data_IF_578355541042
#
_entry.id   IF_578355541042
#
_cell.length_a   1.000
_cell.length_b   1.000
_cell.length_c   1.000
_cell.angle_alpha   90.00
_cell.angle_beta   90.00
_cell.angle_gamma   90.00
#
_symmetry.space_group_name_H-M   'P 1'
#
loop_
_entity.id
_entity.type
_entity.pdbx_description
1 polymer ?
#
# COMPACT_ATOMS: atom_id res chain seq x y z
N UNK A 1 43.03 52.72 3.96
CA UNK A 1 41.92 51.06 4.38
C UNK A 1 42.14 50.26 3.06
N UNK A 2 42.39 49.07 2.59
CA UNK A 2 42.72 48.83 1.34
C UNK A 2 41.42 48.58 0.82
N UNK A 3 40.66 49.07 -0.25
CA UNK A 3 39.19 48.64 -0.84
C UNK A 3 39.20 47.62 -1.36
N UNK A 4 40.00 46.75 -1.69
CA UNK A 4 40.14 45.18 -2.19
C UNK A 4 40.15 44.29 -1.14
N UNK A 5 40.27 44.93 0.14
CA UNK A 5 40.61 43.95 0.70
C UNK A 5 38.70 43.19 1.40
N UNK A 6 38.33 45.11 1.39
CA UNK A 6 37.22 44.87 1.97
C UNK A 6 36.41 44.53 0.86
N UNK A 7 36.13 44.29 -0.25
CA UNK A 7 35.56 43.75 -1.24
C UNK A 7 35.40 41.98 -1.53
N UNK A 8 36.69 41.21 -1.00
CA UNK A 8 36.99 40.11 -0.76
C UNK A 8 36.18 39.54 0.55
N UNK A 9 35.91 40.28 1.76
CA UNK A 9 35.67 39.69 3.09
C UNK A 9 34.50 39.65 2.32
N UNK A 10 33.50 40.86 1.93
CA UNK A 10 32.34 40.94 1.67
C UNK A 10 31.71 39.78 0.63
N UNK A 11 32.33 39.91 -0.66
CA UNK A 11 31.98 38.38 -1.53
C UNK A 11 32.10 37.11 -0.58
N UNK A 12 33.27 36.64 0.66
CA UNK A 12 33.27 35.91 1.25
C UNK A 12 32.06 35.31 2.09
N UNK A 13 31.20 36.91 2.94
CA UNK A 13 30.44 36.73 3.32
C UNK A 13 28.99 36.28 3.17
N UNK A 14 29.14 36.71 1.35
CA UNK A 14 27.76 36.41 1.00
C UNK A 14 27.70 34.98 0.09
N UNK A 15 29.22 34.19 0.12
CA UNK A 15 29.35 33.06 -0.43
C UNK A 15 28.61 32.05 0.81
N UNK A 16 28.95 32.85 1.81
CA UNK A 16 29.10 31.96 3.41
C UNK A 16 27.57 31.86 3.00
N UNK A 17 27.11 32.85 3.78
CA UNK A 17 25.25 33.19 3.62
C UNK A 17 24.22 32.43 2.47
N UNK A 18 24.96 32.29 1.78
CA UNK A 18 24.01 31.36 0.73
C UNK A 18 24.04 30.12 0.99
N UNK A 19 25.30 29.29 1.35
CA UNK A 19 25.19 27.98 1.95
C UNK A 19 24.16 27.48 3.23
N UNK A 20 23.41 28.30 3.81
CA UNK A 20 22.72 28.80 5.11
C UNK A 20 21.41 28.60 4.98
N UNK A 21 20.76 29.47 3.70
CA UNK A 21 19.31 29.56 3.29
C UNK A 21 18.56 28.66 2.41
N UNK A 22 19.31 27.20 2.00
CA UNK A 22 18.71 26.35 1.19
C UNK A 22 18.36 25.02 1.68
N UNK A 23 18.36 25.10 3.00
CA UNK A 23 18.16 23.96 3.89
C UNK A 23 16.55 23.75 4.17
N UNK A 24 16.06 25.01 4.33
CA UNK A 24 14.47 25.20 5.17
C UNK A 24 13.63 24.98 3.70
N UNK A 25 13.94 25.55 2.71
CA UNK A 25 13.21 25.29 1.46
C UNK A 25 12.78 23.87 0.62
N UNK A 26 14.18 22.86 1.09
CA UNK A 26 14.28 21.43 0.46
C UNK A 26 13.22 20.34 1.36
N UNK A 27 12.90 21.04 2.69
CA UNK A 27 12.15 20.33 4.02
C UNK A 27 10.79 20.89 3.49
N UNK A 28 10.53 21.44 2.79
CA UNK A 28 8.95 21.38 2.74
C UNK A 28 8.42 19.94 2.71
N UNK A 29 7.46 19.62 4.17
CA UNK A 29 6.78 18.39 4.12
C UNK A 29 5.32 19.69 3.69
N UNK A 30 4.12 18.71 2.71
CA UNK A 30 3.61 19.26 2.71
C UNK A 30 2.43 19.22 3.48
N UNK A 31 1.71 20.44 4.39
CA UNK A 31 1.07 20.65 5.08
C UNK A 31 -0.47 19.84 5.47
N UNK A 32 -0.69 19.00 3.97
CA UNK A 32 -2.06 18.60 3.65
C UNK A 32 -2.10 17.15 3.39
N UNK A 33 -1.11 16.77 4.37
CA UNK A 33 -0.73 15.12 4.44
C UNK A 33 -0.90 14.58 5.75
N UNK A 34 -2.37 14.03 5.85
CA UNK A 34 -2.56 13.06 7.10
C UNK A 34 -1.17 12.36 7.61
N UNK A 35 -0.55 12.24 8.72
CA UNK A 35 0.35 11.41 9.25
C UNK A 35 -0.04 10.38 9.42
N UNK A 36 0.94 9.75 9.66
CA UNK A 36 0.53 7.91 10.28
C UNK A 36 -0.20 8.04 11.35
N UNK A 37 0.73 8.61 12.88
CA UNK A 37 0.22 8.84 13.56
C UNK A 37 -1.49 9.61 13.14
N UNK A 38 -1.78 10.25 13.10
CA UNK A 38 -3.16 11.03 12.66
C UNK A 38 -3.92 9.95 12.52
N UNK A 39 -3.60 9.69 11.82
CA UNK A 39 -4.67 8.34 11.30
C UNK A 39 -5.06 7.48 12.12
N UNK A 40 -4.06 6.84 13.14
CA UNK A 40 -4.78 5.75 14.57
C UNK A 40 -5.11 6.71 15.32
N UNK A 41 -5.01 7.91 15.53
CA UNK A 41 -4.98 8.73 16.65
C UNK A 41 -6.81 8.26 16.75
N UNK A 42 -7.35 9.17 15.47
CA UNK A 42 -9.24 9.38 15.25
C UNK A 42 -9.74 8.29 14.96
N UNK A 43 -10.55 7.79 15.87
CA UNK A 43 -11.72 6.43 15.38
C UNK A 43 -11.79 6.89 13.99
N UNK A 44 -12.29 7.84 13.48
CA UNK A 44 -12.95 8.04 12.08
C UNK A 44 -12.07 7.91 10.81
N UNK A 45 -10.39 8.45 11.26
CA UNK A 45 -9.33 7.62 10.10
C UNK A 45 -9.10 6.05 9.89
N UNK A 46 -9.07 5.85 11.52
CA UNK A 46 -8.87 4.07 11.71
C UNK A 46 -9.76 3.72 10.91
N UNK A 47 -11.21 3.82 10.93
CA UNK A 47 -11.95 3.14 10.23
C UNK A 47 -12.33 3.26 8.68
N UNK A 48 -11.80 4.47 8.07
CA UNK A 48 -11.21 4.73 7.18
C UNK A 48 -10.29 3.69 6.39
N UNK A 49 -9.05 3.44 6.96
CA UNK A 49 -7.63 2.65 6.82
C UNK A 49 -8.19 1.22 6.77
N UNK A 50 -8.75 0.96 7.47
CA UNK A 50 -9.88 -0.71 7.34
C UNK A 50 -10.72 -0.59 6.64
N UNK A 51 -11.31 0.36 6.06
CA UNK A 51 -12.32 0.30 4.94
C UNK A 51 -11.42 0.08 3.54
N UNK A 52 -9.75 1.00 3.93
CA UNK A 52 -9.25 0.64 2.39
C UNK A 52 -8.68 -0.45 2.68
N UNK A 53 -8.16 -1.33 3.80
CA UNK A 53 -8.01 -2.85 3.95
C UNK A 53 -9.20 -3.61 3.47
N UNK A 54 -10.14 -3.10 3.36
CA UNK A 54 -11.62 -4.43 2.78
C UNK A 54 -11.86 -4.16 1.51
N UNK A 55 -11.17 -2.71 0.86
CA UNK A 55 -11.37 -2.65 -0.12
C UNK A 55 -10.70 -3.73 -1.35
N UNK A 56 -9.56 -4.16 -0.78
CA UNK A 56 -8.82 -5.08 -1.96
C UNK A 56 -9.56 -6.48 -1.86
N UNK A 57 -11.08 -6.58 -1.26
CA UNK A 57 -12.09 -7.72 -1.64
C UNK A 57 -12.75 -7.59 -2.65
N UNK A 58 -11.95 -7.99 -3.72
CA UNK A 58 -12.33 -8.22 -5.07
C UNK A 58 -13.84 -8.63 -5.44
N UNK A 59 -14.53 -8.18 -6.54
CA UNK A 59 -15.58 -8.57 -6.96
C UNK A 59 -15.60 -9.90 -8.09
N UNK A 60 -15.98 -11.43 -7.34
CA UNK A 60 -15.69 -12.74 -8.19
C UNK A 60 -17.15 -12.05 -8.98
N UNK A 61 -17.97 -11.41 -8.41
CA UNK A 61 -18.99 -11.65 -9.82
C UNK A 61 -18.68 -11.92 -11.26
N UNK A 62 -17.89 -10.66 -11.61
CA UNK A 62 -17.20 -10.33 -13.31
C UNK A 62 -16.59 -11.50 -13.73
N UNK A 63 -17.31 -12.51 -14.29
CA UNK A 63 -17.21 -14.20 -14.71
C UNK A 63 -16.57 -13.90 -15.48
N UNK A 64 -16.32 -12.56 -16.98
CA UNK A 64 -15.83 -12.63 -18.25
C UNK A 64 -14.79 -11.53 -18.26
N UNK A 65 -14.39 -11.06 -17.30
CA UNK A 65 -13.09 -10.12 -17.25
C UNK A 65 -12.41 -9.56 -15.70
N UNK A 66 -13.19 -10.24 -14.79
CA UNK A 66 -12.49 -10.19 -13.72
C UNK A 66 -11.58 -11.36 -13.16
N UNK A 67 -12.33 -12.46 -13.60
CA UNK A 67 -11.76 -13.81 -13.30
C UNK A 67 -11.07 -15.19 -14.29
N UNK A 68 -10.42 -16.04 -13.69
CA UNK A 68 -10.19 -17.07 -14.73
C UNK A 68 -11.27 -18.96 -14.56
N UNK A 69 -11.77 -18.37 -13.96
CA UNK A 69 -12.15 -19.47 -13.29
C UNK A 69 -13.53 -20.43 -14.56
N UNK A 70 -14.09 -20.23 -14.98
CA UNK A 70 -14.67 -20.76 -15.69
C UNK A 70 -14.04 -20.97 -17.03
N UNK A 71 -13.29 -20.32 -17.69
CA UNK A 71 -12.31 -20.25 -18.85
C UNK A 71 -11.61 -21.59 -18.43
N UNK A 72 -11.03 -21.84 -17.48
CA UNK A 72 -9.74 -22.45 -17.09
C UNK A 72 -10.40 -23.70 -16.35
N UNK A 73 -11.99 -24.15 -16.69
CA UNK A 73 -12.81 -25.63 -16.25
C UNK A 73 -12.82 -26.30 -17.70
N UNK A 74 -13.63 -27.54 -17.23
CA UNK A 74 -14.46 -28.13 -18.48
C UNK A 74 -15.55 -28.05 -18.70
N UNK A 75 -16.40 -27.05 -17.92
CA UNK A 75 -17.73 -26.65 -17.39
C UNK A 75 -17.90 -26.27 -18.26
N UNK A 76 -17.22 -25.15 -19.49
CA UNK A 76 -17.45 -24.49 -20.45
C UNK A 76 -16.59 -23.68 -21.66
N UNK A 77 -17.10 -23.49 -22.73
CA UNK A 77 -16.43 -23.02 -23.71
C UNK A 77 -16.51 -21.68 -24.29
N UNK A 78 -15.47 -20.94 -23.73
CA UNK A 78 -16.21 -19.50 -23.83
C UNK A 78 -15.68 -19.17 -25.66
N UNK A 79 -17.05 -18.71 -26.31
CA UNK A 79 -16.69 -18.17 -27.66
C UNK A 79 -16.72 -16.88 -28.05
N UNK A 80 -16.55 -16.26 -27.01
CA UNK A 80 -16.94 -14.43 -27.31
C UNK A 80 -15.64 -13.75 -26.87
N UNK A 81 -14.99 -13.53 -28.23
CA UNK A 81 -13.50 -13.46 -28.37
C UNK A 81 -13.07 -11.83 -27.97
N UNK A 82 -14.54 -10.91 -27.86
CA UNK A 82 -14.09 -9.66 -26.46
C UNK A 82 -14.14 -9.89 -25.78
N UNK A 83 -14.75 -10.95 -24.46
CA UNK A 83 -14.07 -10.99 -23.30
C UNK A 83 -12.97 -11.50 -23.11
N UNK A 84 -11.65 -11.34 -21.62
CA UNK A 84 -10.43 -11.42 -21.57
C UNK A 84 -9.99 -12.78 -21.13
N UNK A 85 -11.33 -13.48 -20.89
CA UNK A 85 -11.38 -15.05 -20.54
C UNK A 85 -11.64 -15.39 -21.64
N UNK A 86 -11.76 -15.72 -22.96
CA UNK A 86 -11.60 -16.20 -24.06
C UNK A 86 -10.35 -16.23 -24.62
N UNK A 87 -9.20 -15.41 -23.93
CA UNK A 87 -7.91 -15.52 -24.52
C UNK A 87 -7.62 -16.90 -24.15
N UNK A 88 -7.87 -17.13 -22.22
CA UNK A 88 -7.51 -17.99 -21.47
C UNK A 88 -7.70 -19.32 -22.29
N UNK A 89 -9.08 -19.62 -22.35
CA UNK A 89 -10.18 -20.37 -22.84
C UNK A 89 -9.13 -20.90 -24.66
N UNK A 90 -8.43 -20.35 -24.95
CA UNK A 90 -7.50 -20.89 -26.18
C UNK A 90 -5.97 -20.63 -26.30
N UNK A 91 -5.66 -21.08 -25.26
CA UNK A 91 -4.37 -21.14 -24.24
C UNK A 91 -3.48 -20.08 -24.34
N UNK A 92 -4.06 -18.77 -24.97
CA UNK A 92 -2.92 -17.71 -25.23
C UNK A 92 -2.43 -17.10 -23.53
N UNK A 93 -2.19 -17.98 -22.78
CA UNK A 93 -1.33 -16.88 -21.64
C UNK A 93 0.24 -17.15 -22.26
N UNK A 94 0.88 -16.01 -21.51
CA UNK A 94 2.27 -16.50 -21.45
C UNK A 94 3.37 -15.71 -20.24
N UNK A 95 4.26 -15.60 -19.98
CA UNK A 95 4.44 -14.51 -18.88
C UNK A 95 4.63 -13.10 -18.95
N UNK A 96 4.60 -12.90 -20.77
CA UNK A 96 4.44 -11.64 -21.50
C UNK A 96 3.02 -10.84 -21.42
N UNK A 97 2.16 -11.78 -21.46
CA UNK A 97 0.43 -11.51 -21.30
C UNK A 97 0.23 -12.48 -20.05
N UNK A 98 0.23 -11.77 -18.67
CA UNK A 98 -0.31 -12.17 -17.38
C UNK A 98 -1.73 -12.12 -17.47
N UNK A 99 -2.90 -12.90 -17.80
CA UNK A 99 -4.57 -12.60 -17.98
C UNK A 99 -4.93 -12.66 -16.13
N UNK A 100 -5.46 -11.68 -15.70
CA UNK A 100 -6.09 -11.73 -14.46
C UNK A 100 -5.56 -11.25 -13.22
N UNK A 101 -4.45 -10.81 -13.01
CA UNK A 101 -2.84 -10.56 -12.66
C UNK A 101 -3.95 -9.92 -11.18
N UNK A 102 -3.48 -10.23 -10.20
CA UNK A 102 -3.65 -10.01 -8.87
C UNK A 102 -2.67 -10.04 -7.85
N UNK A 103 -1.03 -10.52 -8.56
CA UNK A 103 -0.36 -10.48 -7.24
C UNK A 103 -0.18 -9.26 -6.72
N UNK A 104 0.45 -8.49 -7.37
CA UNK A 104 0.69 -7.16 -6.87
C UNK A 104 -0.48 -6.38 -6.13
N UNK A 105 -1.46 -6.31 -6.88
CA UNK A 105 -3.13 -6.15 -5.97
C UNK A 105 -3.36 -6.43 -4.10
N UNK A 106 -3.29 -8.07 -4.25
CA UNK A 106 -3.02 -8.57 -3.40
C UNK A 106 -1.89 -8.13 -2.11
N UNK A 107 -1.07 -8.26 -2.83
CA UNK A 107 0.32 -7.92 -1.84
C UNK A 107 -0.01 -6.63 -1.35
N UNK A 108 -0.18 -5.46 -1.48
CA UNK A 108 -0.68 -4.46 -1.50
C UNK A 108 -2.09 -4.33 -0.51
N UNK A 109 -2.92 -5.35 -0.54
CA UNK A 109 -4.09 -5.81 0.60
C UNK A 109 -2.87 -6.00 1.72
N UNK A 110 -2.44 -7.04 1.79
CA UNK A 110 -1.73 -8.03 2.79
C UNK A 110 -0.65 -7.03 3.50
N UNK A 111 -0.03 -5.85 2.70
CA UNK A 111 1.05 -4.95 3.64
C UNK A 111 -0.09 -3.98 4.52
N UNK A 112 -0.88 -3.58 3.54
CA UNK A 112 -2.12 -2.25 3.95
C UNK A 112 -2.81 -3.33 5.53
N UNK A 113 -3.03 -4.41 5.63
CA UNK A 113 -3.49 -4.67 6.71
C UNK A 113 -2.58 -5.10 8.01
N UNK A 114 -1.29 -5.79 7.48
CA UNK A 114 0.39 -5.65 8.31
C UNK A 114 0.19 -4.51 9.29
N UNK A 115 -0.32 -3.43 8.03
CA UNK A 115 0.49 -1.94 8.54
C UNK A 115 -0.67 -1.67 9.47
N UNK A 116 -2.28 -1.90 9.25
CA UNK A 116 -3.14 -1.50 10.40
C UNK A 116 -3.18 -2.61 11.58
N UNK A 117 -2.75 -3.89 11.44
CA UNK A 117 -2.44 -4.39 12.94
C UNK A 117 -1.21 -4.06 13.54
N UNK A 118 -0.41 -3.23 13.60
CA UNK A 118 0.98 -2.64 13.95
C UNK A 118 0.76 -1.89 14.81
N UNK A 119 -0.16 -0.90 14.46
CA UNK A 119 -0.47 0.13 14.65
C UNK A 119 -2.19 0.61 15.56
N UNK A 120 -3.18 -0.28 15.01
CA UNK A 120 -4.37 0.30 15.56
C UNK A 120 -4.46 0.41 17.44
N UNK A 121 -3.47 -0.78 18.07
CA UNK A 121 -3.79 -0.32 19.25
C UNK A 121 -2.96 1.02 19.70
N UNK A 122 -2.86 1.70 18.96
CA UNK A 122 -2.29 3.27 19.44
C UNK A 122 -3.64 3.87 19.59
N UNK A 123 -4.35 3.94 19.17
CA UNK A 123 -5.58 4.48 18.81
C UNK A 123 -6.73 5.25 20.48
N UNK A 124 -5.93 6.10 20.60
CA UNK A 124 -6.36 6.68 21.90
C UNK A 124 -8.38 6.23 22.55
N UNK A 125 -8.63 6.92 21.27
CA UNK A 125 -10.23 7.32 21.10
C UNK A 125 -10.72 6.30 20.74
N UNK A 126 -10.98 5.20 20.20
CA UNK A 126 -11.33 4.13 20.28
C UNK A 126 -11.12 3.50 21.99
N UNK A 127 -10.10 3.30 22.41
CA UNK A 127 -10.22 2.56 23.56
C UNK A 127 -10.95 3.18 24.72
N UNK A 128 -10.85 4.67 24.58
CA UNK A 128 -11.68 5.43 25.79
C UNK A 128 -12.77 5.40 25.44
N UNK A 129 -13.51 5.75 24.05
CA UNK A 129 -14.77 5.56 23.84
C UNK A 129 -15.87 4.44 23.29
N UNK A 130 -15.09 3.25 22.88
CA UNK A 130 -15.43 2.10 22.83
C UNK A 130 -14.62 0.92 23.70
N UNK A 131 -13.74 1.30 23.93
CA UNK A 131 -12.26 -0.39 24.97
C UNK A 131 -12.20 -0.96 24.17
N UNK A 132 -11.00 -1.30 24.74
CA UNK A 132 -9.59 -2.71 23.87
C UNK A 132 -10.92 -3.15 22.70
N UNK A 133 -11.96 -3.72 23.02
CA UNK A 133 -12.61 -5.16 22.80
C UNK A 133 -13.33 -4.64 21.05
N UNK A 134 -13.57 -3.38 20.91
CA UNK A 134 -13.76 -2.47 19.58
C UNK A 134 -11.83 -2.70 18.64
N UNK A 135 -11.22 -2.15 19.21
CA UNK A 135 -9.12 -2.47 18.97
C UNK A 135 -9.40 -4.27 18.50
N UNK A 136 -9.80 -5.14 19.39
CA UNK A 136 -8.75 -6.42 19.01
C UNK A 136 -10.02 -7.28 18.10
N UNK A 137 -11.50 -6.42 17.77
CA UNK A 137 -12.27 -6.89 16.96
C UNK A 137 -11.96 -6.44 15.28
N UNK A 138 -10.99 -5.05 15.42
CA UNK A 138 -10.78 -3.99 14.37
C UNK A 138 -9.40 -5.03 13.66
N UNK A 139 -8.68 -5.12 14.46
CA UNK A 139 -7.37 -6.36 14.47
C UNK A 139 -7.21 -7.61 14.04
N UNK A 140 -8.54 -8.21 14.76
CA UNK A 140 -8.86 -9.63 13.75
C UNK A 140 -9.39 -9.84 12.67
N UNK A 141 -10.57 -8.63 12.16
CA UNK A 141 -10.87 -8.37 10.93
C UNK A 141 -10.04 -8.27 9.87
N UNK A 142 -8.68 -7.35 10.18
CA UNK A 142 -7.56 -6.71 9.53
C UNK A 142 -6.50 -8.17 9.14
N UNK A 143 -6.36 -9.08 10.51
CA UNK A 143 -5.78 -10.73 10.40
C UNK A 143 -6.76 -11.61 9.40
N UNK A 144 -7.76 -11.04 9.46
CA UNK A 144 -8.65 -12.44 8.78
C UNK A 144 -8.75 -12.01 7.13
N UNK A 145 -8.49 -10.48 6.80
CA UNK A 145 -8.43 -10.11 5.40
C UNK A 145 -6.86 -10.15 5.03
N UNK A 146 -6.32 -10.40 5.78
CA UNK A 146 -4.31 -10.63 5.54
C UNK A 146 -4.14 -12.47 4.99
N UNK A 147 -4.92 -12.69 5.74
CA UNK A 147 -5.11 -14.70 5.50
C UNK A 147 -5.94 -14.91 4.46
N UNK A 148 -7.07 -14.53 4.08
CA UNK A 148 -7.89 -14.25 3.04
C UNK A 148 -7.17 -13.87 1.69
N UNK A 149 -6.51 -12.81 1.58
CA UNK A 149 -5.76 -12.04 0.32
C UNK A 149 -4.47 -13.28 0.12
N UNK A 150 -3.83 -13.92 1.25
CA UNK A 150 -2.96 -15.02 1.40
C UNK A 150 -3.65 -16.40 0.10
N UNK A 151 -4.84 -16.50 0.59
CA UNK A 151 -5.70 -17.84 0.28
C UNK A 151 -5.74 -17.57 -1.14
N UNK A 152 -6.35 -16.19 -1.68
CA UNK A 152 -6.62 -15.87 -3.19
C UNK A 152 -5.29 -15.75 -4.25
N UNK A 153 -3.89 -15.24 -3.10
CA UNK A 153 -3.15 -15.33 -4.15
C UNK A 153 -2.63 -17.17 -4.32
N UNK A 154 -2.61 -17.89 -3.47
CA UNK A 154 -2.45 -19.44 -3.55
C UNK A 154 -3.52 -20.11 -4.25
N UNK A 155 -4.59 -19.41 -4.13
CA UNK A 155 -5.65 -20.13 -5.10
C UNK A 155 -5.52 -19.91 -6.03
N UNK A 156 -4.56 -18.62 -6.95
CA UNK A 156 -4.41 -18.34 -7.94
C UNK A 156 -2.88 -19.00 -8.97
N UNK A 157 -2.06 -18.84 -7.96
CA UNK A 157 -0.52 -19.13 -8.19
C UNK A 157 0.28 -20.01 -7.63
N UNK A 158 -0.48 -20.79 -6.98
CA UNK A 158 0.05 -21.70 -5.83
C UNK A 158 1.49 -21.24 -4.64
N UNK A 159 2.33 -21.72 -4.79
CA UNK A 159 3.82 -20.95 -3.21
C UNK A 159 3.30 -19.42 -3.56
N UNK A 160 3.68 -18.74 -2.34
CA UNK A 160 3.35 -17.48 -2.03
C UNK A 160 4.44 -16.45 -1.49
N UNK A 161 5.39 -15.97 -1.24
CA UNK A 161 6.07 -15.24 -0.33
C UNK A 161 5.11 -14.72 0.88
N UNK A 162 5.49 -14.94 2.16
CA UNK A 162 5.05 -14.96 3.66
C UNK A 162 6.09 -13.74 3.99
N UNK A 163 5.24 -12.46 3.68
CA UNK A 163 5.54 -11.19 4.28
C UNK A 163 5.65 -10.99 6.09
N UNK A 164 7.04 -10.90 6.02
CA UNK A 164 6.93 -10.64 7.39
C UNK A 164 6.39 -9.65 8.44
N UNK A 165 6.29 -9.70 9.54
CA UNK A 165 5.43 -8.91 10.54
C UNK A 165 6.21 -7.47 10.49
N UNK A 166 7.59 -7.59 10.14
CA UNK A 166 8.30 -6.03 10.33
C UNK A 166 7.98 -5.14 9.32
N UNK A 167 7.39 -4.11 9.31
CA UNK A 167 6.89 -3.59 8.53
C UNK A 167 8.05 -2.41 8.30
N UNK A 168 8.49 -2.84 7.16
CA UNK A 168 9.04 -1.77 6.40
C UNK A 168 8.59 0.08 6.23
N UNK A 169 8.93 1.17 6.58
CA UNK A 169 8.54 1.92 6.27
C UNK A 169 8.09 2.33 4.51
N UNK A 170 6.95 2.85 4.18
CA UNK A 170 6.69 3.19 2.68
C UNK A 170 7.95 4.03 1.77
N UNK A 171 8.69 4.89 3.29
CA UNK A 171 9.91 5.45 2.55
C UNK A 171 11.32 5.22 2.55
N UNK A 172 11.12 3.81 2.96
CA UNK A 172 12.12 3.18 3.21
C UNK A 172 13.22 3.55 2.19
N UNK A 173 14.55 3.42 2.32
CA UNK A 173 15.09 3.20 1.26
C UNK A 173 15.03 2.17 0.61
N UNK A 174 15.63 2.15 -0.88
CA UNK A 174 15.69 0.07 -0.91
C UNK A 174 16.83 -0.68 -1.14
N UNK A 175 17.68 0.18 -0.15
CA UNK A 175 19.10 -0.69 0.49
C UNK A 175 18.18 -1.66 1.56
N UNK A 176 17.28 -1.17 2.40
CA UNK A 176 16.17 -0.97 3.52
C UNK A 176 15.19 -2.25 3.35
N UNK A 177 14.97 -2.15 2.52
CA UNK A 177 14.21 -3.43 2.17
C UNK A 177 14.48 -5.17 1.27
#
# INVERSE_FOLDING_TARGET
MNKNLIYRSILLFVMVSCSVACKKYLDQVPDDRITIEEVFHKKATSEQYLANVYSYVDDESNQWDGWPWLGNSDEGDITWSKYTIYNLNIGNISAGNNLFEKWGYYYNGIRSAGYFIAHIDENEEIRSLNGQQLIDQYKAEARFLRAYYYFLLMRQYGPVVLVSDTLTPPDAPAADM
#
